data_IF_652841690092
#
_entry.id   IF_652841690092
#
_cell.length_a   1.000
_cell.length_b   1.000
_cell.length_c   1.000
_cell.angle_alpha   90.00
_cell.angle_beta   90.00
_cell.angle_gamma   90.00
#
_symmetry.space_group_name_H-M   'P 1'
#
loop_
_entity.id
_entity.type
_entity.pdbx_description
1 polymer ?
#
# COMPACT_ATOMS: atom_id res chain seq x y z
N UNK A 1 -47.02 20.27 130.16
CA UNK A 1 -48.19 19.98 130.29
C UNK A 1 -49.05 19.30 129.30
N UNK A 2 -49.42 18.33 129.45
CA UNK A 2 -50.25 17.36 129.25
C UNK A 2 -50.33 17.19 127.30
N UNK A 3 -51.31 16.04 126.74
CA UNK A 3 -51.43 14.53 127.17
C UNK A 3 -51.86 13.95 125.79
N UNK A 4 -51.37 12.57 125.82
CA UNK A 4 -52.81 11.76 124.97
C UNK A 4 -52.81 11.72 123.75
N UNK A 5 -52.20 10.88 123.19
CA UNK A 5 -52.95 9.03 122.69
C UNK A 5 -54.25 9.12 122.38
N UNK A 6 -54.22 8.17 121.00
CA UNK A 6 -55.16 7.17 120.82
C UNK A 6 -56.79 7.61 120.58
N UNK A 7 -57.24 7.04 119.82
CA UNK A 7 -57.37 5.75 118.59
C UNK A 7 -58.75 6.09 117.84
N UNK A 8 -58.87 6.10 116.75
CA UNK A 8 -60.13 5.37 116.38
C UNK A 8 -59.74 4.74 114.81
N UNK A 9 -60.16 3.43 114.22
CA UNK A 9 -59.96 3.38 113.02
C UNK A 9 -61.57 3.15 112.17
N UNK A 10 -61.35 2.47 111.47
CA UNK A 10 -62.46 2.45 109.84
C UNK A 10 -62.28 3.26 108.98
N UNK A 11 -62.30 3.07 107.76
CA UNK A 11 -62.11 1.84 106.74
C UNK A 11 -60.87 1.51 105.41
N UNK A 12 -60.66 1.07 104.69
CA UNK A 12 -60.32 1.20 103.43
C UNK A 12 -60.55 1.58 102.31
N UNK A 13 -60.19 2.47 101.25
CA UNK A 13 -60.63 3.02 99.98
C UNK A 13 -59.73 1.99 98.84
N UNK A 14 -59.81 0.73 98.36
CA UNK A 14 -59.22 0.41 96.92
C UNK A 14 -58.61 1.58 96.23
N UNK A 15 -57.76 1.64 95.88
CA UNK A 15 -56.68 1.97 93.95
C UNK A 15 -57.64 1.80 92.87
N UNK A 16 -57.58 2.16 91.96
CA UNK A 16 -58.07 2.12 91.08
C UNK A 16 -57.87 1.58 89.96
N UNK A 17 -57.67 0.40 89.70
CA UNK A 17 -57.59 -0.72 88.40
C UNK A 17 -56.68 0.17 87.41
N UNK A 18 -55.63 0.17 86.76
CA UNK A 18 -55.20 0.47 85.53
C UNK A 18 -55.17 -0.49 84.58
N UNK A 19 -55.63 0.12 83.27
CA UNK A 19 -56.67 -0.74 82.12
C UNK A 19 -55.62 -1.44 81.17
N UNK A 20 -55.10 -2.81 81.43
CA UNK A 20 -54.36 -4.07 80.95
C UNK A 20 -54.36 -3.37 79.32
N UNK A 21 -55.57 -2.76 78.72
CA UNK A 21 -55.54 -3.41 77.59
C UNK A 21 -55.49 -2.69 76.95
N UNK A 22 -55.18 -0.79 77.26
CA UNK A 22 -54.33 0.19 76.78
C UNK A 22 -52.91 -0.08 76.22
N UNK A 23 -52.33 -0.69 77.30
CA UNK A 23 -50.99 -0.95 77.62
C UNK A 23 -50.22 -2.38 76.11
N UNK A 24 -51.34 -3.15 75.81
CA UNK A 24 -51.33 -4.12 74.71
C UNK A 24 -51.52 -3.59 73.45
N UNK A 25 -52.44 -2.50 73.23
CA UNK A 25 -53.09 -2.18 71.84
C UNK A 25 -51.90 -1.61 71.47
N UNK A 26 -51.00 -0.37 72.49
CA UNK A 26 -49.58 0.40 72.00
C UNK A 26 -48.64 -0.42 71.88
N UNK A 27 -48.32 -1.70 72.82
CA UNK A 27 -47.77 -2.75 72.07
C UNK A 27 -47.36 -3.08 70.86
N UNK A 28 -48.81 -3.88 70.55
CA UNK A 28 -49.33 -4.21 69.38
C UNK A 28 -48.74 -3.25 68.20
N UNK A 29 -49.43 -2.17 68.12
CA UNK A 29 -49.31 -0.56 67.43
C UNK A 29 -47.56 -0.36 67.21
N UNK A 30 -46.44 -0.60 68.21
CA UNK A 30 -44.96 -0.70 68.09
C UNK A 30 -44.56 -1.96 66.93
N UNK A 31 -45.38 -3.21 67.40
CA UNK A 31 -44.47 -4.19 66.79
C UNK A 31 -45.24 -4.03 65.47
N UNK A 32 -46.26 -3.88 64.89
CA UNK A 32 -47.37 -3.68 63.65
C UNK A 32 -46.20 -2.33 63.26
N UNK A 33 -45.68 -1.28 63.44
CA UNK A 33 -44.71 -0.42 63.10
C UNK A 33 -43.12 -0.77 62.59
N UNK A 34 -42.59 -1.64 63.48
CA UNK A 34 -41.83 -2.28 63.56
C UNK A 34 -41.47 -3.22 62.51
N UNK A 35 -42.82 -4.32 62.51
CA UNK A 35 -43.15 -4.97 61.16
C UNK A 35 -42.74 -4.32 59.58
N UNK A 36 -43.79 -3.69 60.15
CA UNK A 36 -43.91 -2.73 58.57
C UNK A 36 -43.06 -1.74 57.89
N UNK A 37 -42.09 -1.37 59.30
CA UNK A 37 -40.48 -0.83 59.09
C UNK A 37 -39.31 -1.89 58.14
N UNK A 38 -39.21 -2.87 58.95
CA UNK A 38 -38.63 -4.26 58.78
C UNK A 38 -39.12 -4.81 56.97
N UNK A 39 -40.39 -4.55 56.92
CA UNK A 39 -40.67 -4.98 55.68
C UNK A 39 -40.53 -4.48 54.56
N UNK A 40 -40.84 -3.10 54.72
CA UNK A 40 -40.13 -1.74 54.06
C UNK A 40 -38.66 -1.63 53.44
N UNK A 41 -38.07 -2.23 54.71
CA UNK A 41 -36.44 -1.69 54.99
C UNK A 41 -35.93 -3.37 53.74
N UNK A 42 -37.06 -4.26 54.15
CA UNK A 42 -36.46 -5.66 53.21
C UNK A 42 -36.85 -5.56 51.82
N UNK A 43 -38.23 -4.88 51.81
CA UNK A 43 -38.50 -4.84 50.20
C UNK A 43 -37.69 -3.09 48.90
N UNK A 44 -36.82 -3.11 50.24
CA UNK A 44 -36.44 -1.91 50.02
C UNK A 44 -34.62 -2.03 49.37
N UNK A 45 -34.10 -2.82 50.02
CA UNK A 45 -32.93 -3.96 49.81
C UNK A 45 -33.14 -4.99 49.06
N UNK A 46 -34.05 -5.20 48.90
CA UNK A 46 -34.61 -6.43 47.50
C UNK A 46 -34.34 -6.14 46.08
N UNK A 47 -34.55 -5.07 46.55
CA UNK A 47 -34.93 -4.10 44.77
C UNK A 47 -33.82 -3.44 44.03
N UNK A 48 -32.51 -4.16 44.58
CA UNK A 48 -31.29 -3.69 43.80
C UNK A 48 -30.08 -4.42 44.29
N UNK A 49 -28.67 -4.89 43.42
CA UNK A 49 -27.75 -5.34 43.97
C UNK A 49 -26.80 -4.13 43.54
N UNK A 50 -26.08 -3.85 44.46
CA UNK A 50 -24.91 -3.48 44.73
C UNK A 50 -23.32 -4.11 44.38
N UNK A 51 -22.57 -3.31 44.39
CA UNK A 51 -20.79 -3.40 44.28
C UNK A 51 -19.95 -2.64 45.18
N UNK A 52 -19.48 -2.83 45.70
CA UNK A 52 -17.76 -1.86 45.98
C UNK A 52 -17.28 -1.82 45.43
N UNK A 53 -16.74 -3.02 44.34
CA UNK A 53 -15.69 -3.06 43.63
C UNK A 53 -15.90 -2.82 42.14
N UNK A 54 -16.31 -0.85 41.77
CA UNK A 54 -16.40 -0.47 40.45
C UNK A 54 -15.62 0.74 40.49
N UNK A 55 -14.78 0.97 39.34
CA UNK A 55 -14.25 1.81 38.76
C UNK A 55 -14.74 2.30 37.50
N UNK A 56 -14.55 4.40 37.28
CA UNK A 56 -14.50 4.28 36.22
C UNK A 56 -13.44 4.34 34.83
N UNK A 57 -14.09 3.43 34.25
CA UNK A 57 -12.33 3.00 32.87
C UNK A 57 -12.92 3.72 31.83
N UNK A 58 -12.02 4.05 30.77
CA UNK A 58 -11.90 5.17 29.27
C UNK A 58 -11.02 4.77 28.70
N UNK A 59 -11.29 5.25 27.58
CA UNK A 59 -10.38 5.13 26.76
C UNK A 59 -8.44 5.74 26.60
N UNK A 60 -8.03 4.85 26.75
CA UNK A 60 -6.40 5.15 26.82
C UNK A 60 -5.78 4.83 25.33
N UNK A 61 -5.72 6.31 25.00
CA UNK A 61 -4.63 6.21 23.45
C UNK A 61 -3.21 6.82 23.71
N UNK A 62 -2.21 5.84 23.73
CA UNK A 62 -0.90 6.36 23.93
C UNK A 62 -0.30 6.77 22.46
N UNK A 63 0.24 8.22 22.69
CA UNK A 63 0.67 8.56 21.29
C UNK A 63 2.21 8.72 21.94
N UNK A 64 2.67 8.41 20.32
CA UNK A 64 4.49 7.59 20.09
C UNK A 64 5.06 8.35 19.04
N UNK A 65 6.04 8.19 18.98
CA UNK A 65 6.65 9.13 17.62
C UNK A 65 6.82 8.00 16.45
N UNK A 66 6.78 8.23 15.27
CA UNK A 66 6.91 7.01 14.01
C UNK A 66 8.48 7.58 13.46
N UNK A 67 9.35 8.27 13.71
CA UNK A 67 10.41 8.98 13.88
C UNK A 67 11.80 9.60 14.75
N UNK A 68 13.22 9.11 14.41
CA UNK A 68 13.73 9.58 15.29
C UNK A 68 13.89 10.94 15.39
N UNK A 69 14.22 11.61 16.71
CA UNK A 69 15.02 12.88 16.54
C UNK A 69 14.99 13.92 17.51
N UNK A 70 15.28 14.99 17.83
CA UNK A 70 15.17 16.06 18.98
C UNK A 70 14.39 16.65 19.21
N UNK A 71 13.72 17.06 20.39
CA UNK A 71 12.33 17.95 20.63
C UNK A 71 12.90 19.08 20.73
N UNK A 72 12.49 20.20 19.76
CA UNK A 72 12.59 21.33 19.87
C UNK A 72 11.87 22.72 20.36
N UNK A 73 10.26 21.95 20.15
CA UNK A 73 9.62 22.33 21.51
C UNK A 73 8.21 21.53 21.78
N UNK A 74 7.75 21.34 23.08
CA UNK A 74 6.36 21.34 23.61
C UNK A 74 5.45 22.07 23.63
N UNK A 75 4.33 21.77 23.44
CA UNK A 75 3.30 22.83 23.64
C UNK A 75 2.22 22.37 24.40
N UNK A 76 1.81 20.97 24.70
CA UNK A 76 1.09 21.29 26.28
C UNK A 76 1.82 20.44 27.40
N UNK A 77 0.97 20.55 28.64
CA UNK A 77 1.51 20.33 29.91
C UNK A 77 0.74 19.20 30.03
N UNK A 78 1.10 18.66 31.48
CA UNK A 78 0.19 17.50 32.12
C UNK A 78 -1.25 18.08 32.53
N UNK A 79 -2.04 17.00 32.63
CA UNK A 79 -3.61 17.34 32.77
C UNK A 79 -4.04 18.48 31.95
N UNK A 80 -3.44 18.75 30.88
CA UNK A 80 -4.45 19.51 29.77
C UNK A 80 -5.33 19.25 28.85
N UNK A 81 -6.42 19.35 28.76
CA UNK A 81 -7.23 19.23 27.25
C UNK A 81 -6.51 19.43 26.36
N UNK A 82 -7.00 18.82 25.02
CA UNK A 82 -6.42 18.53 24.07
C UNK A 82 -7.20 18.31 23.02
N UNK A 83 -7.44 18.52 21.81
CA UNK A 83 -8.19 18.64 20.88
C UNK A 83 -7.54 17.61 19.62
N UNK A 84 -8.60 16.97 19.10
CA UNK A 84 -7.84 16.08 17.85
C UNK A 84 -7.39 16.68 16.94
N UNK A 85 -6.22 16.43 16.49
CA UNK A 85 -5.31 17.54 15.44
C UNK A 85 -4.35 18.58 16.12
N UNK A 86 -4.61 18.24 17.50
CA UNK A 86 -3.76 19.94 18.01
C UNK A 86 -2.18 19.37 18.06
N UNK A 87 -1.59 20.35 18.07
CA UNK A 87 -0.03 20.12 17.64
C UNK A 87 0.78 19.68 19.43
N UNK A 88 1.27 18.87 19.14
CA UNK A 88 1.96 18.19 21.24
C UNK A 88 3.23 18.52 21.29
N UNK A 89 4.32 18.13 19.87
CA UNK A 89 5.61 18.37 19.98
C UNK A 89 5.70 18.65 18.55
N UNK A 90 6.79 19.52 18.16
CA UNK A 90 7.63 19.84 17.16
C UNK A 90 8.82 19.07 17.69
N UNK A 91 9.74 18.37 16.31
CA UNK A 91 10.64 17.90 16.77
C UNK A 91 11.63 18.98 15.56
N UNK A 92 12.87 18.78 15.51
CA UNK A 92 14.18 19.54 14.96
C UNK A 92 13.63 19.12 13.79
N UNK A 93 13.63 19.85 12.60
CA UNK A 93 13.01 19.68 10.81
C UNK A 93 14.46 19.52 10.78
N UNK A 94 15.45 20.06 10.71
CA UNK A 94 16.97 20.14 9.75
C UNK A 94 17.30 19.33 9.10
N UNK A 95 17.75 18.12 9.75
CA UNK A 95 18.10 16.85 9.48
C UNK A 95 16.67 16.28 8.27
N UNK A 96 15.79 16.31 8.62
CA UNK A 96 14.61 16.00 7.77
C UNK A 96 14.58 16.45 6.43
N UNK A 97 14.49 18.08 6.50
CA UNK A 97 14.46 19.05 5.36
C UNK A 97 15.89 18.78 4.52
N UNK A 98 17.09 18.61 5.06
CA UNK A 98 18.12 17.99 4.57
C UNK A 98 17.86 17.21 3.53
N UNK A 99 17.36 15.95 3.92
CA UNK A 99 17.00 14.60 3.81
C UNK A 99 16.02 14.26 2.32
N UNK A 100 14.64 15.64 2.55
CA UNK A 100 13.76 15.59 1.65
C UNK A 100 14.53 16.75 0.05
N UNK A 101 15.85 17.90 0.62
CA UNK A 101 16.09 17.94 -0.39
C UNK A 101 16.69 17.51 -1.28
N UNK A 102 17.90 16.31 -0.76
CA UNK A 102 18.36 15.39 -1.45
C UNK A 102 17.61 14.60 -1.90
N UNK A 103 16.41 13.94 -1.38
CA UNK A 103 15.61 13.20 -2.13
C UNK A 103 15.17 13.75 -3.35
N UNK A 104 14.35 15.35 -3.18
CA UNK A 104 14.17 15.73 -4.79
C UNK A 104 15.21 16.08 -5.21
N UNK A 105 16.55 16.66 -5.29
CA UNK A 105 17.64 16.52 -6.08
C UNK A 105 17.96 15.24 -7.02
N UNK A 106 17.71 14.38 -6.25
CA UNK A 106 17.50 12.73 -6.85
C UNK A 106 16.75 12.35 -7.57
N UNK A 107 15.49 12.89 -7.57
CA UNK A 107 14.92 12.67 -8.56
C UNK A 107 14.73 13.93 -9.66
N UNK A 108 14.69 14.99 -9.39
CA UNK A 108 15.19 15.89 -10.35
C UNK A 108 16.27 15.32 -11.07
N UNK A 109 17.35 15.31 -10.90
CA UNK A 109 18.46 14.19 -11.56
C UNK A 109 18.23 13.10 -12.51
N UNK A 110 17.04 12.22 -12.09
CA UNK A 110 16.41 11.16 -12.57
C UNK A 110 15.25 11.42 -13.70
N UNK A 111 14.69 12.47 -13.32
CA UNK A 111 13.97 12.70 -14.12
C UNK A 111 14.57 13.39 -15.45
N UNK A 112 15.37 14.49 -15.45
CA UNK A 112 16.71 14.82 -16.06
C UNK A 112 17.21 14.01 -16.86
N UNK A 113 17.43 12.61 -17.14
CA UNK A 113 18.14 11.51 -17.33
C UNK A 113 17.10 11.10 -18.28
N UNK A 114 15.62 10.89 -17.55
CA UNK A 114 14.79 10.04 -18.48
C UNK A 114 14.10 11.44 -19.40
N UNK A 115 14.07 12.70 -19.58
CA UNK A 115 14.09 13.89 -20.96
C UNK A 115 14.91 13.52 -21.70
N UNK A 116 16.29 13.12 -21.20
CA UNK A 116 17.51 12.85 -22.02
C UNK A 116 17.47 11.72 -22.90
N UNK A 117 16.54 10.94 -22.21
CA UNK A 117 16.66 9.13 -23.01
C UNK A 117 15.62 9.43 -24.18
N UNK A 118 14.54 10.41 -24.15
CA UNK A 118 13.51 10.36 -25.18
C UNK A 118 13.73 10.88 -26.81
N UNK A 119 14.85 11.58 -26.75
CA UNK A 119 15.13 12.57 -27.73
C UNK A 119 16.18 11.28 -28.77
N UNK A 120 16.77 10.70 -27.63
CA UNK A 120 17.69 9.22 -27.98
C UNK A 120 16.87 8.51 -29.08
N UNK A 121 15.57 8.09 -28.61
CA UNK A 121 14.95 7.10 -29.53
C UNK A 121 14.26 7.61 -30.64
N UNK A 122 13.86 9.18 -30.60
CA UNK A 122 13.28 9.89 -31.85
C UNK A 122 14.98 9.91 -32.84
N UNK A 123 16.12 10.64 -32.87
CA UNK A 123 17.46 10.35 -33.17
C UNK A 123 17.86 8.60 -34.09
N UNK A 124 17.42 7.96 -33.01
CA UNK A 124 17.90 6.49 -33.69
C UNK A 124 16.86 6.19 -34.72
N UNK A 125 15.29 6.05 -34.38
CA UNK A 125 14.37 6.39 -35.45
C UNK A 125 14.50 6.72 -37.16
N UNK A 126 14.93 8.24 -36.35
CA UNK A 126 15.32 8.93 -38.30
C UNK A 126 16.97 8.73 -38.43
N UNK A 127 17.43 8.15 -37.42
CA UNK A 127 18.65 7.49 -38.24
C UNK A 127 18.58 6.08 -39.09
N UNK A 128 18.02 5.32 -38.50
CA UNK A 128 17.65 4.09 -39.09
C UNK A 128 16.98 4.32 -40.17
N UNK A 129 15.60 5.07 -40.21
CA UNK A 129 14.89 5.05 -41.50
C UNK A 129 15.24 5.63 -42.35
N UNK A 130 17.02 6.63 -42.46
CA UNK A 130 17.54 7.39 -43.26
C UNK A 130 18.75 6.06 -43.61
N UNK A 131 19.02 4.89 -43.12
CA UNK A 131 19.86 4.35 -43.46
C UNK A 131 19.09 3.31 -44.43
N UNK A 132 17.89 2.81 -44.13
CA UNK A 132 16.77 1.99 -44.66
C UNK A 132 16.84 2.41 -45.81
N UNK A 133 16.60 4.02 -46.17
CA UNK A 133 16.52 4.69 -47.63
C UNK A 133 17.47 4.87 -48.31
N UNK A 134 19.20 4.84 -47.47
CA UNK A 134 20.26 4.57 -48.22
C UNK A 134 20.56 3.26 -49.14
N UNK A 135 20.51 2.54 -48.17
CA UNK A 135 20.93 1.01 -48.27
C UNK A 135 20.06 0.52 -49.67
N UNK A 136 18.50 1.10 -49.62
CA UNK A 136 17.37 0.74 -50.21
C UNK A 136 17.73 1.38 -51.99
N UNK A 137 18.13 2.92 -51.74
CA UNK A 137 18.63 3.40 -53.25
C UNK A 137 19.50 2.82 -53.61
N UNK A 138 20.91 2.24 -53.17
CA UNK A 138 22.34 1.29 -52.93
C UNK A 138 21.84 0.02 -54.03
N UNK A 139 20.68 -0.88 -53.45
CA UNK A 139 20.22 -1.99 -54.37
C UNK A 139 19.66 -1.56 -55.40
N UNK A 140 18.62 -0.61 -55.54
CA UNK A 140 18.24 0.05 -56.51
C UNK A 140 19.03 -0.02 -57.90
N UNK A 141 20.24 0.60 -57.60
CA UNK A 141 21.25 1.28 -58.26
C UNK A 141 22.44 0.16 -58.82
N UNK A 142 22.28 -0.92 -57.74
CA UNK A 142 22.88 -2.31 -58.26
C UNK A 142 22.38 -2.87 -59.21
N UNK A 143 20.70 -3.11 -59.05
CA UNK A 143 19.36 -3.42 -60.12
C UNK A 143 19.50 -3.14 -61.39
N UNK A 144 19.48 -1.61 -61.21
CA UNK A 144 19.77 -1.19 -62.61
C UNK A 144 21.38 -1.25 -63.37
N UNK A 145 21.87 -1.27 -62.55
CA UNK A 145 24.06 -1.90 -63.22
C UNK A 145 23.62 -3.11 -63.76
N UNK A 146 22.98 -4.18 -62.97
CA UNK A 146 23.11 -5.89 -63.33
C UNK A 146 22.09 -6.05 -64.82
N UNK A 147 20.78 -5.01 -64.41
CA UNK A 147 19.66 -5.23 -66.23
C UNK A 147 20.29 -4.89 -67.16
N UNK A 148 21.63 -3.64 -66.74
CA UNK A 148 22.50 -3.23 -68.03
C UNK A 148 23.42 -3.80 -68.46
N UNK A 149 24.07 -4.58 -67.63
CA UNK A 149 25.00 -5.73 -68.25
C UNK A 149 24.05 -6.51 -68.82
N UNK A 150 22.63 -6.96 -68.34
CA UNK A 150 22.28 -8.23 -69.15
C UNK A 150 22.08 -8.00 -70.39
N UNK A 151 21.50 -6.74 -70.91
CA UNK A 151 20.93 -6.49 -72.22
C UNK A 151 22.10 -6.11 -72.94
N UNK A 152 23.90 -5.53 -72.21
CA UNK A 152 24.72 -5.92 -73.11
C UNK A 152 25.39 -7.42 -73.58
N UNK A 153 24.73 -8.45 -72.22
CA UNK A 153 25.11 -9.58 -72.46
C UNK A 153 24.11 -10.10 -73.83
N UNK A 154 22.92 -9.84 -74.04
CA UNK A 154 21.98 -10.00 -74.59
C UNK A 154 22.72 -9.43 -76.05
N UNK A 155 22.67 -8.18 -76.40
CA UNK A 155 23.60 -7.82 -77.82
C UNK A 155 24.89 -8.65 -78.03
N UNK A 156 25.96 -8.75 -77.19
CA UNK A 156 27.03 -9.57 -77.29
C UNK A 156 26.82 -11.10 -78.10
N UNK A 157 25.11 -12.04 -77.40
CA UNK A 157 24.83 -12.83 -77.99
C UNK A 157 24.16 -12.92 -79.46
N UNK A 158 23.55 -11.53 -80.04
CA UNK A 158 22.69 -11.21 -80.79
C UNK A 158 23.75 -11.19 -82.16
N UNK A 159 25.28 -10.47 -81.63
CA UNK A 159 26.15 -10.32 -82.66
C UNK A 159 27.15 -10.99 -83.15
N UNK A 160 27.04 -12.03 -81.89
CA UNK A 160 27.75 -13.26 -81.99
C UNK A 160 27.08 -14.66 -83.06
N UNK A 161 25.59 -14.54 -83.26
CA UNK A 161 24.93 -15.30 -83.94
C UNK A 161 24.66 -14.53 -85.48
N UNK A 162 24.89 -13.20 -85.56
CA UNK A 162 24.75 -12.99 -86.48
C UNK A 162 26.56 -12.81 -87.46
N UNK A 163 27.12 -12.94 -86.91
CA UNK A 163 28.87 -13.62 -87.32
C UNK A 163 28.88 -15.01 -87.65
N UNK A 164 28.01 -15.99 -87.07
CA UNK A 164 27.97 -16.96 -87.36
C UNK A 164 27.25 -17.30 -88.64
N UNK A 165 26.05 -16.65 -88.57
CA UNK A 165 25.13 -16.76 -89.93
C UNK A 165 26.34 -16.33 -90.88
N UNK A 166 27.07 -15.35 -91.00
CA UNK A 166 27.76 -15.35 -92.07
C UNK A 166 28.64 -16.19 -91.97
N UNK A 167 29.82 -16.41 -91.09
CA UNK A 167 30.67 -17.24 -91.05
C UNK A 167 29.73 -18.93 -92.04
N UNK A 168 28.44 -19.07 -91.85
CA UNK A 168 28.22 -20.37 -92.48
C UNK A 168 28.25 -20.21 -93.81
N UNK A 169 27.62 -18.87 -94.40
CA UNK A 169 27.46 -18.83 -95.70
C UNK A 169 28.74 -18.70 -96.42
N UNK A 170 29.83 -17.86 -95.92
CA UNK A 170 31.39 -17.97 -96.27
C UNK A 170 32.06 -19.18 -95.92
N UNK A 171 31.90 -20.36 -95.88
CA UNK A 171 32.13 -21.33 -95.45
C UNK A 171 31.45 -22.43 -96.34
N UNK A 172 30.22 -22.20 -96.95
CA UNK A 172 29.63 -23.05 -97.83
C UNK A 172 30.08 -21.96 -99.26
N UNK A 173 30.16 -20.86 -99.57
CA UNK A 173 30.91 -20.82 -100.40
C UNK A 173 32.51 -20.86 -101.05
N UNK A 174 33.47 -20.91 -99.78
CA UNK A 174 34.89 -21.55 -100.09
C UNK A 174 34.87 -23.18 -100.24
N UNK A 175 33.78 -23.77 -99.45
CA UNK A 175 33.60 -25.27 -100.21
C UNK A 175 33.05 -25.24 -101.60
N UNK A 176 32.10 -24.59 -101.96
CA UNK A 176 32.13 -24.36 -103.57
C UNK A 176 32.74 -24.11 -104.38
N UNK A 177 33.98 -23.05 -104.04
CA UNK A 177 34.84 -22.69 -104.95
C UNK A 177 36.26 -23.32 -104.78
N UNK A 178 35.99 -23.82 -103.90
CA UNK A 178 37.14 -25.39 -103.91
C UNK A 178 37.33 -26.47 -104.80
N UNK A 179 35.53 -26.77 -104.85
CA UNK A 179 34.84 -27.81 -105.65
C UNK A 179 35.41 -27.35 -107.39
N UNK A 180 35.02 -26.15 -107.45
CA UNK A 180 35.61 -25.35 -109.00
C UNK A 180 36.99 -25.47 -108.80
N UNK A 181 37.89 -25.46 -108.12
CA UNK A 181 39.32 -25.07 -108.50
C UNK A 181 39.71 -26.51 -108.90
N UNK A 182 39.44 -27.35 -108.16
CA UNK A 182 40.11 -28.90 -108.16
C UNK A 182 40.14 -29.40 -109.30
N UNK A 183 38.27 -28.89 -110.29
CA UNK A 183 38.00 -28.96 -111.33
C UNK A 183 38.64 -27.86 -112.62
N UNK A 184 39.58 -27.46 -112.38
CA UNK A 184 39.94 -25.88 -113.08
C UNK A 184 39.35 -25.46 -113.71
N UNK A 185 37.80 -24.71 -113.12
CA UNK A 185 36.83 -23.91 -113.31
C UNK A 185 37.23 -22.42 -113.16
N UNK A 186 38.10 -22.08 -111.93
CA UNK A 186 38.28 -20.94 -111.22
C UNK A 186 39.87 -20.45 -111.14
N UNK A 187 40.15 -19.52 -111.03
CA UNK A 187 41.45 -18.95 -110.51
C UNK A 187 42.36 -18.97 -109.49
N UNK A 188 43.37 -19.22 -109.37
CA UNK A 188 43.88 -19.16 -107.95
C UNK A 188 43.84 -18.24 -106.98
N UNK A 189 43.90 -16.76 -108.00
CA UNK A 189 43.47 -15.86 -106.92
C UNK A 189 42.01 -16.17 -106.51
N UNK A 190 41.30 -16.34 -106.87
CA UNK A 190 39.78 -16.12 -106.67
C UNK A 190 39.59 -17.26 -105.60
N UNK A 191 40.05 -18.79 -105.66
CA UNK A 191 40.58 -19.53 -104.27
C UNK A 191 41.15 -18.66 -103.32
N UNK A 192 42.23 -18.62 -103.20
CA UNK A 192 42.98 -17.79 -102.16
C UNK A 192 41.87 -16.32 -101.85
N UNK A 193 41.06 -15.81 -102.14
CA UNK A 193 40.82 -15.02 -101.73
C UNK A 193 39.14 -15.03 -101.09
N UNK A 194 38.38 -15.97 -101.53
CA UNK A 194 36.99 -16.74 -101.15
C UNK A 194 38.31 -17.45 -99.16
N UNK A 195 39.06 -18.26 -99.50
CA UNK A 195 39.59 -18.95 -98.43
C UNK A 195 39.91 -17.79 -97.37
N UNK A 196 40.82 -16.85 -97.84
CA UNK A 196 41.25 -15.69 -96.56
C UNK A 196 39.99 -14.89 -96.23
N UNK A 197 38.82 -15.35 -96.85
CA UNK A 197 37.39 -14.15 -96.25
C UNK A 197 36.76 -15.27 -95.83
N UNK A 198 37.09 -16.72 -95.60
CA UNK A 198 36.67 -17.55 -95.06
C UNK A 198 36.89 -17.33 -93.74
N UNK A 199 38.44 -17.55 -93.46
CA UNK A 199 39.21 -17.65 -92.51
C UNK A 199 39.30 -16.33 -91.74
N UNK A 200 39.07 -15.00 -91.94
CA UNK A 200 39.31 -13.63 -91.26
C UNK A 200 37.81 -13.96 -90.75
N UNK A 201 36.62 -14.57 -91.37
CA UNK A 201 35.65 -14.93 -90.67
C UNK A 201 35.51 -15.74 -90.20
N UNK A 202 35.89 -16.45 -89.76
CA UNK A 202 35.95 -17.58 -88.80
C UNK A 202 37.16 -17.10 -87.45
N UNK A 203 37.88 -16.19 -87.51
CA UNK A 203 38.50 -15.33 -86.59
C UNK A 203 37.32 -14.43 -86.10
N UNK A 204 36.65 -13.84 -86.79
CA UNK A 204 35.51 -12.72 -86.40
C UNK A 204 34.70 -13.47 -85.37
N UNK A 205 34.09 -14.97 -85.50
CA UNK A 205 33.38 -15.95 -84.72
C UNK A 205 33.86 -15.87 -83.23
N UNK A 206 35.17 -16.11 -83.51
CA UNK A 206 35.93 -16.29 -82.32
C UNK A 206 35.87 -15.30 -81.32
N UNK A 207 36.75 -14.02 -81.79
CA UNK A 207 36.67 -13.02 -81.02
C UNK A 207 35.09 -12.44 -80.72
N UNK A 208 33.90 -12.68 -81.45
CA UNK A 208 32.35 -12.23 -80.68
C UNK A 208 32.91 -13.47 -79.42
N UNK A 209 32.76 -14.73 -79.87
CA UNK A 209 32.72 -15.43 -78.86
C UNK A 209 33.06 -15.02 -77.31
N UNK A 210 34.38 -14.97 -77.72
CA UNK A 210 35.15 -13.99 -76.35
C UNK A 210 34.58 -12.93 -75.54
N UNK A 211 33.97 -12.09 -76.87
CA UNK A 211 33.16 -10.61 -76.29
C UNK A 211 31.98 -11.35 -75.53
N UNK A 212 31.14 -12.69 -75.46
CA UNK A 212 30.00 -12.93 -74.93
C UNK A 212 30.55 -13.81 -73.64
N UNK A 213 31.59 -14.60 -73.85
CA UNK A 213 31.93 -15.31 -72.51
C UNK A 213 32.69 -13.43 -71.42
N UNK A 214 33.15 -12.78 -71.88
CA UNK A 214 33.58 -11.48 -71.36
C UNK A 214 32.02 -11.07 -70.84
N UNK A 215 31.17 -10.48 -71.42
CA UNK A 215 29.77 -10.28 -70.99
C UNK A 215 29.11 -10.36 -70.27
N UNK A 216 29.44 -12.50 -69.59
CA UNK A 216 28.93 -13.29 -69.15
C UNK A 216 29.38 -13.09 -67.91
N UNK A 217 30.42 -12.92 -67.65
CA UNK A 217 32.10 -12.34 -66.70
C UNK A 217 31.11 -11.29 -65.94
N UNK A 218 30.94 -10.76 -67.13
CA UNK A 218 30.47 -9.15 -66.41
C UNK A 218 29.13 -9.19 -65.48
N UNK A 219 27.85 -10.10 -66.24
CA UNK A 219 26.59 -10.15 -65.51
C UNK A 219 26.97 -11.12 -64.06
N UNK A 220 27.92 -11.96 -64.28
CA UNK A 220 28.42 -13.19 -62.94
C UNK A 220 29.03 -11.71 -61.97
N UNK A 221 29.55 -10.95 -61.85
CA UNK A 221 30.35 -9.90 -61.24
C UNK A 221 28.81 -8.87 -60.73
N UNK A 222 28.12 -8.19 -61.64
CA UNK A 222 27.10 -7.28 -61.11
C UNK A 222 26.13 -8.17 -60.24
N UNK A 223 25.86 -9.28 -60.37
CA UNK A 223 24.86 -10.66 -59.96
C UNK A 223 25.26 -10.66 -58.46
N UNK A 224 26.69 -10.69 -58.41
CA UNK A 224 26.97 -10.76 -56.94
C UNK A 224 27.00 -9.54 -56.08
N UNK A 225 27.87 -8.41 -56.80
CA UNK A 225 27.19 -6.87 -56.44
C UNK A 225 26.20 -6.56 -55.87
N UNK A 226 25.12 -7.13 -56.49
CA UNK A 226 23.88 -7.13 -56.01
C UNK A 226 23.16 -8.08 -54.95
N UNK A 227 23.74 -9.06 -54.88
CA UNK A 227 23.77 -9.92 -53.80
C UNK A 227 24.23 -9.38 -52.41
N UNK A 228 25.22 -8.99 -52.60
CA UNK A 228 26.22 -8.09 -51.71
C UNK A 228 25.02 -7.18 -51.17
N UNK A 229 24.55 -5.93 -51.50
CA UNK A 229 23.78 -4.91 -51.39
C UNK A 229 22.33 -5.38 -50.45
N UNK A 230 21.82 -6.33 -51.09
CA UNK A 230 20.89 -6.78 -50.79
C UNK A 230 20.90 -7.60 -49.44
N UNK A 231 21.73 -8.25 -49.23
CA UNK A 231 22.51 -8.54 -48.14
C UNK A 231 22.62 -7.63 -46.67
N UNK A 232 23.08 -6.70 -47.10
CA UNK A 232 23.22 -5.55 -46.30
C UNK A 232 22.10 -4.61 -45.74
N UNK A 233 21.25 -4.43 -47.00
CA UNK A 233 19.79 -3.76 -46.46
C UNK A 233 18.87 -5.29 -45.80
N UNK A 234 19.16 -6.47 -46.25
CA UNK A 234 18.29 -6.92 -45.20
C UNK A 234 19.02 -7.50 -43.33
N UNK A 235 20.30 -7.16 -43.33
CA UNK A 235 21.38 -6.91 -41.86
C UNK A 235 20.53 -5.76 -41.28
N UNK A 236 20.09 -4.11 -42.12
CA UNK A 236 19.79 -3.16 -41.77
C UNK A 236 18.46 -3.53 -41.61
N UNK A 237 17.43 -3.75 -42.10
CA UNK A 237 16.05 -4.28 -41.79
C UNK A 237 16.01 -4.76 -40.45
N UNK A 238 16.98 -5.93 -40.23
CA UNK A 238 16.68 -6.83 -38.88
C UNK A 238 17.12 -6.23 -37.78
N UNK A 239 18.43 -5.51 -37.88
CA UNK A 239 19.02 -4.24 -36.72
C UNK A 239 18.66 -3.25 -36.44
N UNK A 240 17.46 -2.91 -37.43
CA UNK A 240 16.93 -1.34 -37.18
C UNK A 240 16.23 -1.20 -35.95
N UNK A 241 14.88 -2.43 -35.80
CA UNK A 241 13.96 -2.88 -35.11
C UNK A 241 14.72 -3.17 -33.37
N UNK A 242 15.65 -4.10 -33.54
CA UNK A 242 16.14 -3.65 -32.42
C UNK A 242 17.12 -3.03 -31.79
N UNK A 243 17.78 -1.98 -32.50
CA UNK A 243 18.36 -0.87 -31.85
C UNK A 243 16.88 -0.05 -31.26
N UNK A 244 15.65 -0.02 -31.50
CA UNK A 244 15.24 1.13 -30.95
C UNK A 244 14.47 0.46 -29.86
N UNK A 245 14.13 -1.07 -30.33
CA UNK A 245 13.88 -1.91 -28.96
C UNK A 245 14.85 -1.70 -27.66
N UNK A 246 16.01 -1.67 -27.71
CA UNK A 246 16.67 -1.52 -26.73
C UNK A 246 17.23 0.25 -26.20
N UNK A 247 16.79 1.13 -27.28
CA UNK A 247 16.54 2.30 -26.67
C UNK A 247 15.29 2.48 -25.96
N UNK A 248 14.01 1.96 -26.19
CA UNK A 248 12.77 2.16 -25.67
C UNK A 248 12.65 1.12 -24.08
N UNK A 249 13.45 0.01 -24.33
CA UNK A 249 14.00 -0.70 -22.91
C UNK A 249 14.99 0.52 -22.16
N UNK A 250 15.55 0.96 -22.43
CA UNK A 250 16.39 1.87 -21.81
C UNK A 250 15.30 3.27 -21.29
N UNK A 251 14.38 3.88 -21.98
CA UNK A 251 13.90 4.75 -21.99
C UNK A 251 12.73 4.14 -20.54
N UNK A 252 12.96 2.76 -20.65
CA UNK A 252 11.75 2.36 -19.65
C UNK A 252 12.22 1.86 -18.24
N UNK A 253 13.49 1.48 -18.15
CA UNK A 253 14.81 1.59 -17.29
C UNK A 253 14.75 3.25 -16.18
N UNK A 254 14.63 3.94 -17.46
CA UNK A 254 15.33 5.52 -16.63
C UNK A 254 13.61 5.36 -16.01
N UNK A 255 12.92 5.36 -16.39
CA UNK A 255 11.79 5.79 -15.76
C UNK A 255 11.36 4.98 -14.50
N UNK A 256 11.84 3.72 -14.65
CA UNK A 256 11.66 2.98 -13.40
C UNK A 256 12.29 3.66 -12.06
N UNK A 257 13.82 4.19 -12.81
CA UNK A 257 14.56 4.88 -11.72
C UNK A 257 13.95 6.43 -11.01
N UNK A 258 13.07 6.79 -12.00
CA UNK A 258 12.69 7.79 -11.81
C UNK A 258 11.27 7.89 -10.76
N UNK A 259 10.85 6.60 -11.10
CA UNK A 259 9.49 5.93 -10.28
C UNK A 259 10.07 5.94 -8.91
N UNK A 260 11.49 5.17 -8.89
CA UNK A 260 11.98 4.54 -7.45
C UNK A 260 12.34 5.76 -6.80
N UNK A 261 12.88 7.08 -7.59
CA UNK A 261 13.45 8.44 -6.59
C UNK A 261 11.91 9.06 -6.41
N UNK A 262 11.18 9.19 -7.14
CA UNK A 262 9.77 9.81 -6.64
C UNK A 262 9.43 9.21 -5.04
N UNK A 263 9.13 8.02 -4.82
CA UNK A 263 8.77 6.68 -3.45
C UNK A 263 9.63 7.26 -2.44
N UNK A 264 11.43 7.91 -2.64
CA UNK A 264 12.22 8.29 -1.64
C UNK A 264 11.83 9.62 -1.40
N UNK A 265 11.34 10.09 -2.78
CA UNK A 265 11.20 11.62 -1.93
C UNK A 265 9.59 11.72 -1.19
N UNK A 266 8.67 11.00 -1.84
CA UNK A 266 7.76 10.96 -0.53
C UNK A 266 7.66 10.55 0.65
N UNK A 267 8.35 9.59 0.51
CA UNK A 267 8.85 9.04 1.88
C UNK A 267 9.77 10.37 3.30
N UNK A 268 10.49 10.85 2.25
CA UNK A 268 11.33 11.83 3.09
C UNK A 268 10.32 13.09 3.23
N UNK A 269 9.14 13.25 2.41
CA UNK A 269 8.37 14.38 2.79
C UNK A 269 7.48 13.72 3.63
N UNK A 270 7.37 12.23 3.95
CA UNK A 270 6.31 11.70 5.05
C UNK A 270 7.09 12.23 6.36
N UNK A 271 8.32 11.37 6.51
CA UNK A 271 9.18 11.76 7.64
C UNK A 271 9.54 13.05 8.27
N UNK A 272 9.39 14.61 7.35
CA UNK A 272 9.34 15.48 7.68
C UNK A 272 7.61 16.14 8.48
N UNK A 273 6.49 15.77 7.90
CA UNK A 273 5.10 15.63 8.40
C UNK A 273 5.20 15.27 9.75
N UNK A 274 6.05 13.67 9.94
CA UNK A 274 5.97 12.95 11.21
C UNK A 274 6.99 14.01 12.40
N UNK A 275 7.82 15.05 11.78
CA UNK A 275 8.23 15.76 12.96
C UNK A 275 6.94 17.05 13.87
N UNK A 276 5.68 16.71 13.18
CA UNK A 276 4.71 17.25 14.00
C UNK A 276 4.05 16.14 14.36
N UNK A 277 4.01 16.24 15.81
CA UNK A 277 3.18 15.11 16.85
C UNK A 277 2.01 15.89 16.95
N UNK A 278 0.88 15.13 16.40
CA UNK A 278 -0.59 15.94 16.76
C UNK A 278 -1.24 14.52 17.55
N UNK A 279 -2.53 15.30 18.41
CA UNK A 279 -3.16 14.45 19.05
C UNK A 279 -4.06 13.71 18.12
N UNK A 280 -4.32 12.33 18.22
CA UNK A 280 -4.82 11.51 17.64
C UNK A 280 -6.34 11.56 17.50
N UNK A 281 -6.69 12.25 18.93
CA UNK A 281 -8.32 11.98 19.50
C UNK A 281 -7.65 13.13 20.56
N UNK A 282 -9.27 13.70 20.50
CA UNK A 282 -9.58 14.58 22.03
C UNK A 282 -9.57 14.08 23.25
N UNK A 283 -9.24 14.68 24.00
CA UNK A 283 -8.93 14.31 25.66
C UNK A 283 -7.93 14.83 26.38
N UNK A 284 -7.81 13.94 27.55
CA UNK A 284 -6.79 14.86 28.39
C UNK A 284 -5.39 13.96 28.67
N UNK A 285 -4.68 14.53 28.27
CA UNK A 285 -2.91 14.56 29.08
C UNK A 285 -2.55 14.12 30.02
N UNK A 286 -2.63 12.80 30.54
CA UNK A 286 -2.21 11.99 31.87
C UNK A 286 -0.84 12.06 32.08
N UNK A 287 -0.35 11.35 30.99
CA UNK A 287 1.39 11.47 30.93
C UNK A 287 2.24 11.77 29.97
N UNK A 288 2.90 13.11 30.30
CA UNK A 288 4.07 13.56 29.23
C UNK A 288 5.31 13.63 29.46
N UNK A 289 5.84 12.50 28.73
CA UNK A 289 7.69 12.35 29.08
C UNK A 289 8.79 12.75 28.20
N UNK A 290 7.91 13.70 26.83
CA UNK A 290 8.31 14.79 26.52
C UNK A 290 8.76 15.58 26.87
N UNK A 291 10.17 16.23 27.09
CA UNK A 291 11.21 17.57 27.40
C UNK A 291 11.52 17.81 26.39
N UNK A 292 12.09 19.22 26.17
CA UNK A 292 12.47 20.14 25.26
C UNK A 292 14.40 19.61 25.41
N UNK A 293 14.58 19.23 24.05
CA UNK A 293 15.91 18.98 23.80
C UNK A 293 16.41 17.82 23.95
N UNK A 294 15.03 16.73 24.25
CA UNK A 294 15.28 15.74 24.48
C UNK A 294 15.71 14.46 23.07
N UNK A 295 16.37 13.77 22.97
CA UNK A 295 16.66 13.30 21.90
C UNK A 295 15.73 11.90 22.20
N UNK A 296 14.27 11.54 21.33
CA UNK A 296 13.49 10.48 21.06
C UNK A 296 13.99 9.32 20.27
N UNK A 297 12.98 8.14 20.05
CA UNK A 297 13.29 6.84 19.16
C UNK A 297 12.09 6.84 18.75
N UNK A 298 11.91 6.10 17.63
CA UNK A 298 10.73 5.60 16.81
C UNK A 298 10.27 4.47 17.88
N UNK A 299 9.04 4.69 17.75
CA UNK A 299 7.93 4.06 18.43
C UNK A 299 7.76 4.38 19.76
N UNK A 300 9.00 5.22 20.22
CA UNK A 300 8.71 6.23 21.77
C UNK A 300 7.19 6.57 22.00
N UNK A 301 6.90 5.88 23.43
CA UNK A 301 5.77 6.97 24.09
C UNK A 301 5.89 7.96 24.69
N UNK A 302 5.30 9.27 23.75
CA UNK A 302 5.37 10.76 24.70
C UNK A 302 4.20 10.88 25.39
N UNK A 303 3.14 10.64 24.88
CA UNK A 303 1.89 11.17 25.25
C UNK A 303 1.01 10.31 25.76
N UNK A 304 -0.14 10.18 26.61
CA UNK A 304 -1.08 9.37 26.98
C UNK A 304 -2.37 10.08 27.23
N UNK A 305 -3.14 10.08 25.78
CA UNK A 305 -4.29 10.96 26.27
C UNK A 305 -5.87 9.54 26.64
N UNK A 306 -6.26 10.56 27.85
CA UNK A 306 -7.48 9.75 27.82
C UNK A 306 -8.65 10.37 27.47
N UNK A 307 -9.41 10.10 26.81
CA UNK A 307 -10.88 10.47 26.28
C UNK A 307 -11.56 10.26 27.54
N UNK A 308 -12.47 11.91 27.71
CA UNK A 308 -13.50 12.21 28.77
C UNK A 308 -14.72 11.91 28.01
N UNK A 309 -15.02 12.10 27.26
CA UNK A 309 -16.24 11.86 26.21
C UNK A 309 -16.92 10.44 26.60
N UNK A 310 -16.13 9.08 26.63
CA UNK A 310 -16.59 8.27 26.17
C UNK A 310 -16.18 7.20 27.33
N UNK A 311 -16.90 7.29 28.78
CA UNK A 311 -16.56 6.61 30.25
C UNK A 311 -17.48 5.29 30.35
N UNK A 312 -17.03 4.86 30.91
CA UNK A 312 -17.68 3.39 31.55
C UNK A 312 -17.69 3.27 32.77
N UNK A 313 -18.09 2.22 33.71
CA UNK A 313 -18.55 1.97 34.30
C UNK A 313 -17.77 0.74 34.65
N UNK A 314 -16.44 0.09 35.24
CA UNK A 314 -16.22 -1.62 35.11
C UNK A 314 -16.88 -1.75 36.67
N UNK A 315 -17.63 -2.67 36.67
CA UNK A 315 -18.18 -2.87 38.50
C UNK A 315 -18.39 -4.44 38.35
N UNK A 316 -17.45 -5.46 39.22
CA UNK A 316 -17.05 -6.58 39.60
C UNK A 316 -18.56 -6.86 40.42
N UNK A 317 -19.48 -7.74 40.11
CA UNK A 317 -20.23 -8.19 40.56
C UNK A 317 -20.25 -9.62 41.06
N UNK A 318 -20.31 -10.46 42.49
CA UNK A 318 -20.37 -11.17 43.12
C UNK A 318 -21.57 -12.22 41.87
N UNK A 319 -20.68 -13.57 41.59
CA UNK A 319 -21.79 -14.58 40.49
C UNK A 319 -23.45 -14.61 41.24
N UNK A 320 -23.26 -14.85 42.22
CA UNK A 320 -25.16 -14.73 43.00
C UNK A 320 -25.58 -13.58 42.82
N UNK A 321 -24.65 -12.40 42.33
CA UNK A 321 -25.77 -11.37 42.40
C UNK A 321 -26.44 -10.86 41.29
N UNK A 322 -25.61 -11.91 39.71
CA UNK A 322 -26.10 -11.63 38.91
C UNK A 322 -27.13 -12.16 37.92
N UNK A 323 -27.78 -13.43 39.00
CA UNK A 323 -28.93 -14.09 38.61
C UNK A 323 -30.12 -13.17 38.28
N UNK A 324 -29.83 -11.63 39.01
CA UNK A 324 -31.24 -10.73 38.24
C UNK A 324 -30.44 -9.70 37.68
N UNK A 325 -29.40 -9.33 37.24
CA UNK A 325 -28.76 -8.41 36.91
C UNK A 325 -28.76 -8.72 35.23
N UNK A 326 -29.30 -7.73 34.39
CA UNK A 326 -29.68 -8.20 33.02
C UNK A 326 -29.54 -7.03 32.30
N UNK A 327 -28.71 -6.86 30.88
CA UNK A 327 -28.33 -5.61 29.82
C UNK A 327 -30.01 -4.80 30.04
N UNK A 328 -29.44 -3.78 29.83
CA UNK A 328 -30.82 -2.12 29.78
C UNK A 328 -31.63 -2.01 31.30
N UNK A 329 -30.95 -2.78 32.56
CA UNK A 329 -31.19 -2.14 33.47
C UNK A 329 -30.95 -1.12 34.13
N UNK A 330 -31.75 -0.04 35.03
CA UNK A 330 -30.67 1.63 35.21
C UNK A 330 -30.11 0.92 36.14
N UNK A 331 -29.48 2.06 36.36
CA UNK A 331 -28.63 1.57 37.60
C UNK A 331 -27.86 3.27 38.05
N UNK A 332 -27.88 3.41 39.21
CA UNK A 332 -27.92 4.61 39.84
C UNK A 332 -26.21 4.35 40.21
N UNK A 333 -25.22 5.57 40.21
CA UNK A 333 -23.61 4.95 40.32
C UNK A 333 -23.48 6.29 41.17
N UNK A 334 -22.89 5.81 42.47
CA UNK A 334 -22.78 6.94 43.42
C UNK A 334 -21.05 7.18 42.98
N UNK A 335 -20.56 8.47 42.78
CA UNK A 335 -18.96 8.52 42.84
C UNK A 335 -18.18 9.44 43.78
N UNK A 336 -17.36 8.34 44.41
CA UNK A 336 -16.86 9.20 45.56
C UNK A 336 -15.71 10.31 45.91
N UNK A 337 -15.62 10.42 44.48
CA UNK A 337 -14.67 11.61 44.66
C UNK A 337 -15.35 12.98 44.21
N UNK A 338 -16.39 12.62 43.56
CA UNK A 338 -17.45 14.24 43.41
C UNK A 338 -18.69 13.88 44.71
N UNK A 339 -18.95 13.08 44.87
CA UNK A 339 -19.70 13.04 46.40
C UNK A 339 -21.59 13.34 45.22
N UNK A 340 -21.37 12.71 44.27
CA UNK A 340 -22.58 12.71 43.63
C UNK A 340 -22.99 11.40 42.92
N UNK A 341 -24.49 11.37 42.27
CA UNK A 341 -25.19 9.97 41.88
C UNK A 341 -25.05 10.40 40.15
N UNK A 342 -24.59 9.63 39.71
CA UNK A 342 -25.03 9.87 38.25
C UNK A 342 -25.59 8.53 37.67
N UNK A 343 -26.77 8.54 36.90
CA UNK A 343 -27.59 7.69 36.15
C UNK A 343 -27.08 6.79 35.12
N UNK A 344 -26.96 5.36 34.67
CA UNK A 344 -26.67 4.81 33.88
C UNK A 344 -27.31 3.19 33.30
N UNK A 345 -27.01 2.59 32.37
CA UNK A 345 -27.45 1.70 32.24
C UNK A 345 -26.59 0.29 32.05
N UNK A 346 -27.03 -0.69 32.35
CA UNK A 346 -25.83 -2.37 32.42
C UNK A 346 -26.11 -1.84 30.34
N UNK A 347 -24.65 -2.08 30.39
CA UNK A 347 -24.59 -2.42 28.69
C UNK A 347 -24.79 -3.56 28.11
N UNK A 348 -23.07 -4.15 28.83
CA UNK A 348 -23.31 -5.57 28.39
C UNK A 348 -22.85 -6.36 29.89
N UNK A 349 -22.41 -7.86 29.63
CA UNK A 349 -22.37 -8.99 31.25
C UNK A 349 -20.98 -9.79 30.09
N UNK A 350 -20.36 -9.78 30.75
CA UNK A 350 -19.10 -10.32 30.30
C UNK A 350 -19.12 -12.41 30.22
N UNK A 351 -18.97 -12.61 29.23
CA UNK A 351 -19.06 -14.08 29.17
C UNK A 351 -18.45 -14.80 29.91
N UNK A 352 -16.70 -14.59 30.67
CA UNK A 352 -15.85 -15.33 31.07
C UNK A 352 -15.33 -13.86 32.16
N UNK A 353 -15.26 -15.00 33.56
CA UNK A 353 -14.64 -14.02 34.46
C UNK A 353 -12.89 -13.73 34.66
N UNK A 354 -12.72 -12.97 34.88
CA UNK A 354 -11.56 -12.35 34.95
C UNK A 354 -10.08 -13.54 35.51
N UNK A 355 -10.74 -14.41 36.00
CA UNK A 355 -9.80 -15.17 36.39
C UNK A 355 -8.86 -16.46 35.40
N UNK A 356 -10.03 -16.36 34.21
CA UNK A 356 -9.53 -17.64 33.03
C UNK A 356 -9.02 -16.11 32.12
N UNK A 357 -8.90 -15.24 32.52
CA UNK A 357 -8.28 -13.92 30.92
C UNK A 357 -6.95 -13.95 31.78
N UNK A 358 -6.64 -14.09 32.65
CA UNK A 358 -5.26 -13.61 33.57
C UNK A 358 -3.93 -14.43 33.05
N UNK A 359 -3.16 -13.83 32.69
CA UNK A 359 -1.76 -14.41 31.89
C UNK A 359 -1.04 -15.49 33.21
N UNK A 360 -1.59 -15.37 34.49
CA UNK A 360 -1.11 -16.18 35.53
C UNK A 360 -2.53 -16.18 36.49
N UNK A 361 -3.17 -17.60 35.91
CA UNK A 361 -4.28 -18.27 36.61
C UNK A 361 -3.83 -18.91 38.08
N UNK A 362 -4.78 -18.58 39.39
CA UNK A 362 -4.23 -19.00 40.04
C UNK A 362 -4.13 -20.36 40.54
N UNK A 363 -3.43 -20.82 40.29
CA UNK A 363 -3.27 -22.83 40.35
C UNK A 363 -3.88 -23.08 42.16
N UNK A 364 -4.51 -23.78 42.51
CA UNK A 364 -4.48 -24.30 43.56
C UNK A 364 -4.31 -25.79 43.72
N UNK A 365 -2.72 -25.53 44.66
CA UNK A 365 -1.83 -26.91 44.50
C UNK A 365 -2.23 -28.34 45.47
N UNK A 366 -3.40 -28.00 45.90
CA UNK A 366 -4.32 -29.21 47.00
C UNK A 366 -5.63 -29.54 47.08
N UNK A 367 -5.84 -30.50 46.35
CA UNK A 367 -7.09 -30.57 45.97
C UNK A 367 -8.64 -31.12 46.76
N UNK A 368 -8.80 -29.87 48.01
CA UNK A 368 -9.37 -29.61 48.52
C UNK A 368 -10.33 -28.44 47.61
N UNK A 369 -11.42 -28.74 47.05
CA UNK A 369 -12.28 -27.79 46.49
C UNK A 369 -13.36 -26.87 47.54
N UNK A 370 -12.65 -25.80 47.71
CA UNK A 370 -13.45 -24.64 48.46
C UNK A 370 -14.22 -23.38 47.07
N UNK A 371 -15.69 -23.40 47.39
CA UNK A 371 -15.94 -22.51 46.35
C UNK A 371 -15.40 -21.45 47.04
N UNK A 372 -15.01 -20.39 45.83
CA UNK A 372 -14.80 -18.97 46.27
C UNK A 372 -15.53 -18.40 45.31
N UNK A 373 -16.34 -17.39 45.66
CA UNK A 373 -17.19 -16.43 44.86
C UNK A 373 -16.47 -15.93 43.85
N UNK A 374 -16.92 -15.74 42.73
CA UNK A 374 -16.24 -15.10 41.42
C UNK A 374 -16.57 -13.98 41.79
N UNK A 375 -15.85 -12.82 41.01
CA UNK A 375 -16.32 -11.77 40.23
C UNK A 375 -16.44 -11.68 39.04
N UNK A 376 -17.53 -11.18 38.77
CA UNK A 376 -17.93 -11.08 36.87
C UNK A 376 -17.52 -9.87 36.89
N UNK A 377 -17.28 -8.48 35.89
CA UNK A 377 -16.71 -7.62 35.70
C UNK A 377 -18.01 -7.21 34.17
N UNK A 378 -19.15 -6.20 34.83
CA UNK A 378 -19.98 -5.83 34.12
C UNK A 378 -19.83 -4.71 33.55
N UNK A 379 -20.14 -4.22 32.54
CA UNK A 379 -19.94 -2.60 31.98
C UNK A 379 -21.46 -2.12 32.26
N UNK A 380 -21.12 -0.88 32.76
CA UNK A 380 -22.19 0.51 32.64
C UNK A 380 -21.62 1.77 31.83
N UNK A 381 -23.10 1.51 31.29
CA UNK A 381 -22.68 3.11 30.46
C UNK A 381 -23.46 4.04 31.13
N UNK A 382 -22.83 5.25 31.56
CA UNK A 382 -23.48 6.94 31.78
C UNK A 382 -24.22 7.31 30.80
N UNK A 383 -25.80 7.94 31.38
CA UNK A 383 -26.67 8.15 30.48
C UNK A 383 -26.31 9.75 30.24
N UNK A 384 -25.76 10.21 28.70
CA UNK A 384 -25.33 11.43 28.17
C UNK A 384 -26.14 12.93 28.50
N UNK A 385 -25.59 13.61 28.85
CA UNK A 385 -25.69 15.13 29.47
C UNK A 385 -26.12 15.43 30.91
N UNK A 386 -25.61 14.53 31.63
CA UNK A 386 -25.51 14.53 33.30
C UNK A 386 -24.85 15.80 33.68
N UNK A 387 -24.80 17.00 34.84
CA UNK A 387 -23.65 17.87 34.98
C UNK A 387 -22.90 16.86 35.83
N UNK A 388 -21.83 17.84 35.48
CA UNK A 388 -20.21 17.09 36.16
C UNK A 388 -19.51 15.90 35.58
N UNK A 389 -20.22 15.72 34.25
CA UNK A 389 -19.96 14.38 33.49
C UNK A 389 -18.04 14.36 33.30
N UNK A 390 -18.27 15.74 32.72
CA UNK A 390 -16.55 16.03 32.54
C UNK A 390 -15.53 16.44 33.47
N UNK A 391 -16.21 16.15 34.68
CA UNK A 391 -15.00 15.94 35.42
C UNK A 391 -14.90 14.64 35.81
N UNK A 392 -15.37 13.57 35.48
CA UNK A 392 -15.05 12.04 35.89
C UNK A 392 -13.67 12.12 35.13
N UNK A 393 -13.17 10.65 35.76
CA UNK A 393 -11.29 10.68 35.60
C UNK A 393 -12.13 8.80 35.20
N UNK A 394 -11.16 8.37 34.55
CA UNK A 394 -10.53 7.07 34.63
C UNK A 394 -10.00 6.23 36.15
N UNK A 395 -9.66 5.65 36.69
CA UNK A 395 -9.66 4.76 37.88
C UNK A 395 -10.33 5.58 39.40
N UNK A 396 -11.62 6.37 39.43
CA UNK A 396 -12.43 7.41 39.93
C UNK A 396 -13.40 5.73 40.80
N UNK A 397 -12.98 5.61 42.12
CA UNK A 397 -13.89 4.44 42.59
C UNK A 397 -15.12 5.00 42.63
N UNK A 398 -16.33 4.03 42.35
CA UNK A 398 -17.37 3.79 42.13
C UNK A 398 -18.48 3.10 42.93
N UNK A 399 -19.40 3.49 43.44
CA UNK A 399 -20.79 2.31 43.88
C UNK A 399 -21.47 2.69 43.49
N UNK A 400 -22.39 1.16 42.40
CA UNK A 400 -23.68 1.50 41.30
C UNK A 400 -24.08 0.49 41.97
N UNK A 401 -25.66 0.93 41.98
CA UNK A 401 -26.82 0.20 42.15
C UNK A 401 -27.73 0.28 41.07
N UNK A 402 -27.64 -1.22 40.91
CA UNK A 402 -27.99 -1.93 39.35
C UNK A 402 -29.82 -1.88 40.25
N UNK A 403 -31.07 -1.63 39.44
CA UNK A 403 -32.43 -1.72 39.55
C UNK A 403 -32.61 -3.21 39.43
N UNK A 404 -33.26 -4.14 40.70
CA UNK A 404 -33.45 -4.99 39.79
C UNK A 404 -34.85 -5.15 39.74
N UNK A 405 -35.79 -5.48 38.65
CA UNK A 405 -36.90 -5.69 38.07
C UNK A 405 -37.77 -6.80 38.78
#
# INVERSE_FOLDING_TARGET
>A
MSAETETLAVEPVEPPQKTRRVSRVVLGIVLIVLIAAGISWYLYSSGFENTDDAQVDGHLNPVASRIDGTIKAVRVDDNQTVQAGELLVELDPSDDQISLHQAQAQYDQAMAQLGAAHPNLQITRIGNTGDLTSQQAEVVGAEATFAAAQHDLDSAEAKLKESQAVNDRNQADFTRHQTLYDKQEVSRADYDQYKATATAQAQTVVSNQAAVASAQKTVEQRMAQLTEQRSKLKQTENSAPLQVAIREANIKSQQANAESAQAVLEQSRLNLSYGRLIAPVSGVITQRSAEVGARISKGQQLFMIVQTNDLWVTANFKETQLARIHPNQHVRIHVDALIADFDGIVESMPAVTGSRTSVLPPENATGNYVKVIQRLPVRIRFNSGQKDLDKLRPGMSVEPKVSLD
#
